data_IF_423561747005
#
_entry.id   IF_423561747005
#
_cell.length_a   1.000
_cell.length_b   1.000
_cell.length_c   1.000
_cell.angle_alpha   90.00
_cell.angle_beta   90.00
_cell.angle_gamma   90.00
#
_symmetry.space_group_name_H-M   'P 1'
#
loop_
_entity.id
_entity.type
_entity.pdbx_description
1 polymer ?
#
# COMPACT_ATOMS: atom_id res chain seq x y z
N UNK A 1 22.46 38.99 53.69
CA UNK A 1 23.05 38.41 53.02
C UNK A 1 22.05 36.59 52.64
N UNK A 2 20.82 36.68 51.42
CA UNK A 2 20.65 35.85 51.14
C UNK A 2 20.81 35.50 49.92
N UNK A 3 21.32 33.91 50.27
CA UNK A 3 22.34 33.59 48.72
C UNK A 3 20.78 32.38 48.12
N UNK A 4 20.04 32.99 46.81
CA UNK A 4 19.70 32.59 46.04
C UNK A 4 20.60 31.21 45.26
N UNK A 5 19.74 30.00 45.39
CA UNK A 5 19.97 28.98 44.58
C UNK A 5 19.02 28.93 43.80
N UNK A 6 20.17 29.20 42.60
CA UNK A 6 19.65 28.91 40.95
C UNK A 6 19.54 27.30 40.72
N UNK A 7 18.60 27.05 40.58
CA UNK A 7 18.22 25.44 40.14
C UNK A 7 18.33 25.85 38.72
N UNK A 8 19.23 25.06 38.44
CA UNK A 8 19.39 25.27 36.51
C UNK A 8 18.69 23.98 36.18
N UNK A 9 17.74 24.25 35.79
CA UNK A 9 16.41 22.78 35.21
C UNK A 9 17.39 22.69 33.25
N UNK A 10 18.41 21.60 33.60
CA UNK A 10 18.67 21.08 32.35
C UNK A 10 17.26 20.17 31.57
N UNK A 11 17.62 21.18 30.19
CA UNK A 11 16.39 20.72 29.66
C UNK A 11 16.82 18.83 29.19
N UNK A 12 15.51 18.07 29.46
CA UNK A 12 15.25 16.84 29.52
C UNK A 12 15.57 16.61 27.93
N UNK A 13 16.46 16.25 27.25
CA UNK A 13 17.33 15.73 26.13
C UNK A 13 15.86 14.59 25.62
N UNK A 14 14.63 15.09 25.09
CA UNK A 14 13.50 14.00 24.76
C UNK A 14 14.97 13.11 24.05
N UNK A 15 14.57 11.80 24.33
CA UNK A 15 15.24 10.88 23.70
C UNK A 15 14.53 10.90 22.16
N UNK A 16 15.51 10.91 21.19
CA UNK A 16 14.84 11.02 19.64
C UNK A 16 14.55 9.30 19.79
N UNK A 17 12.71 9.32 19.67
CA UNK A 17 12.24 8.06 19.26
C UNK A 17 13.05 7.34 17.91
N UNK A 18 13.06 6.37 18.37
CA UNK A 18 13.65 5.23 17.08
C UNK A 18 12.14 4.38 16.55
N UNK A 19 12.51 4.17 15.20
CA UNK A 19 11.42 3.58 14.58
C UNK A 19 10.56 2.49 15.24
N UNK A 20 11.56 1.47 15.74
CA UNK A 20 10.32 0.53 16.67
C UNK A 20 9.22 1.24 17.78
N UNK A 21 9.84 2.02 18.84
CA UNK A 21 8.94 3.39 19.59
C UNK A 21 8.06 3.92 19.04
N UNK A 22 8.43 4.32 17.36
CA UNK A 22 7.31 5.08 16.71
C UNK A 22 6.05 4.22 16.19
N UNK A 23 6.55 2.89 15.91
CA UNK A 23 5.61 2.32 15.36
C UNK A 23 4.75 1.90 16.45
N UNK A 24 5.48 1.23 17.49
CA UNK A 24 4.32 0.93 18.77
C UNK A 24 3.75 1.88 19.82
N UNK A 25 4.11 3.11 19.43
CA UNK A 25 2.79 4.56 19.73
C UNK A 25 1.75 4.50 18.75
N UNK A 26 2.13 4.23 17.64
CA UNK A 26 0.61 4.71 16.69
C UNK A 26 0.33 3.11 16.07
N UNK A 27 0.99 2.36 17.04
CA UNK A 27 -0.17 0.87 16.68
C UNK A 27 -1.48 0.59 16.74
N UNK A 28 -2.55 1.70 17.22
CA UNK A 28 -3.70 1.55 17.55
C UNK A 28 -4.50 2.98 16.37
N UNK A 29 -3.42 3.70 15.87
CA UNK A 29 -3.99 4.22 14.90
C UNK A 29 -4.00 3.96 13.26
N UNK A 30 -5.18 3.91 12.95
CA UNK A 30 -5.74 4.06 11.32
C UNK A 30 -4.78 4.24 10.30
N UNK A 31 -3.89 5.56 10.48
CA UNK A 31 -3.22 6.34 9.89
C UNK A 31 -2.44 7.04 11.18
N UNK A 32 -0.99 7.10 11.27
CA UNK A 32 -0.18 8.22 11.85
C UNK A 32 0.18 9.32 11.42
N UNK A 33 0.53 10.42 12.40
CA UNK A 33 0.69 11.39 11.29
C UNK A 33 1.89 11.75 10.71
N UNK A 34 2.25 12.29 9.79
CA UNK A 34 3.13 12.46 8.44
C UNK A 34 3.78 13.32 9.31
N UNK A 35 4.60 12.89 9.95
CA UNK A 35 5.77 13.45 11.03
C UNK A 35 7.64 12.81 10.66
N UNK A 36 8.49 13.73 10.89
CA UNK A 36 9.72 13.51 10.72
C UNK A 36 10.44 13.22 11.73
N UNK A 37 11.37 12.39 12.07
CA UNK A 37 11.83 12.50 13.61
C UNK A 37 13.28 11.92 13.07
N UNK A 38 14.32 12.39 14.07
CA UNK A 38 16.20 12.13 14.06
C UNK A 38 16.47 11.86 15.17
N UNK A 39 17.38 10.84 15.50
CA UNK A 39 17.96 10.43 14.25
C UNK A 39 16.80 9.36 12.78
N UNK A 40 17.83 9.42 11.66
CA UNK A 40 17.50 8.24 10.71
C UNK A 40 17.74 6.59 11.34
N UNK A 41 16.32 5.82 11.52
CA UNK A 41 17.06 4.27 11.73
C UNK A 41 16.97 3.69 10.11
N UNK A 42 18.99 3.18 10.61
CA UNK A 42 18.81 2.33 8.89
C UNK A 42 19.12 1.05 9.48
N UNK A 43 18.53 0.27 8.71
CA UNK A 43 18.92 -1.25 8.72
C UNK A 43 19.23 -1.84 6.68
N UNK A 44 20.05 -2.96 6.83
CA UNK A 44 20.15 -3.59 5.84
C UNK A 44 19.41 -4.93 6.02
N UNK A 45 19.06 -5.47 5.08
CA UNK A 45 18.64 -6.84 4.68
C UNK A 45 18.44 -7.13 3.49
N UNK A 46 19.33 -8.53 3.25
CA UNK A 46 19.96 -8.98 1.93
C UNK A 46 19.52 -8.35 0.60
N UNK A 47 20.30 -7.27 0.41
CA UNK A 47 20.86 -6.83 -0.37
C UNK A 47 19.73 -5.10 -0.45
N UNK A 48 18.79 -4.63 0.53
CA UNK A 48 18.16 -3.67 0.42
C UNK A 48 18.64 -2.87 1.93
N UNK A 49 18.55 -1.51 1.58
CA UNK A 49 18.83 -0.53 2.99
C UNK A 49 17.68 0.13 3.05
N UNK A 50 17.33 0.07 4.57
CA UNK A 50 15.47 0.83 4.69
C UNK A 50 16.02 1.87 5.78
N UNK A 51 15.47 3.28 5.20
CA UNK A 51 16.00 4.60 5.82
C UNK A 51 14.95 4.82 6.48
N UNK A 52 14.18 4.72 7.68
CA UNK A 52 12.94 5.67 8.66
C UNK A 52 13.31 7.13 8.87
N UNK A 53 12.90 7.87 9.22
CA UNK A 53 12.52 9.21 9.04
C UNK A 53 10.98 9.54 9.14
N UNK A 54 10.51 9.29 10.63
CA UNK A 54 9.28 9.09 10.91
C UNK A 54 8.29 8.53 9.73
N UNK A 55 7.16 8.98 9.42
CA UNK A 55 6.36 8.65 8.04
C UNK A 55 6.98 8.39 6.82
N UNK A 56 8.11 8.50 6.76
CA UNK A 56 8.69 8.67 5.48
C UNK A 56 9.89 6.76 5.59
N UNK A 57 9.79 6.23 4.62
CA UNK A 57 11.28 5.10 4.21
C UNK A 57 11.68 5.04 3.42
N UNK A 58 12.83 5.60 2.92
CA UNK A 58 13.58 5.53 1.93
C UNK A 58 13.84 4.05 1.86
N UNK A 59 13.61 3.74 0.39
CA UNK A 59 14.07 2.25 0.28
C UNK A 59 15.21 2.14 -0.94
N UNK A 60 16.46 1.62 -0.80
CA UNK A 60 17.75 1.62 -1.83
C UNK A 60 18.26 0.21 -2.17
N UNK A 61 18.40 -0.11 -3.31
CA UNK A 61 19.49 -1.46 -3.22
C UNK A 61 20.80 -1.17 -2.90
N UNK A 62 21.59 -1.90 -1.92
CA UNK A 62 22.83 -1.66 -2.00
C UNK A 62 23.72 -1.90 -2.90
N UNK A 63 23.11 -2.77 -3.91
CA UNK A 63 23.93 -2.50 -5.58
C UNK A 63 23.29 -1.98 -6.01
N UNK A 64 23.00 -0.88 -6.85
CA UNK A 64 22.86 -0.26 -7.79
C UNK A 64 22.52 -1.25 -9.24
N UNK A 65 21.16 -1.28 -9.70
CA UNK A 65 21.27 -2.32 -11.01
C UNK A 65 21.18 -1.35 -12.28
N UNK A 66 21.90 -1.58 -13.30
CA UNK A 66 21.62 -1.35 -14.62
C UNK A 66 20.28 -0.48 -14.97
N UNK A 67 20.32 0.67 -15.69
CA UNK A 67 19.10 1.72 -15.79
C UNK A 67 17.91 0.99 -16.15
N UNK A 68 16.74 0.84 -15.08
CA UNK A 68 15.68 -0.11 -15.12
C UNK A 68 14.67 0.75 -14.94
N UNK A 69 13.17 1.26 -15.83
CA UNK A 69 12.09 1.42 -14.83
C UNK A 69 11.67 1.27 -13.55
N UNK A 70 11.86 1.54 -12.41
CA UNK A 70 10.78 1.40 -11.05
C UNK A 70 9.77 0.52 -11.36
N UNK A 71 9.57 -0.75 -11.08
CA UNK A 71 8.19 -1.48 -11.39
C UNK A 71 7.51 -2.17 -10.00
N UNK A 72 6.82 -1.95 -10.06
CA UNK A 72 6.01 -2.23 -8.67
C UNK A 72 5.12 -3.40 -9.11
N UNK A 73 5.19 -4.89 -8.24
CA UNK A 73 4.18 -5.74 -7.82
C UNK A 73 2.94 -5.44 -7.13
N UNK A 74 2.32 -5.82 -7.89
CA UNK A 74 0.57 -5.23 -6.79
C UNK A 74 -0.24 -6.53 -6.37
N UNK A 75 -0.24 -6.68 -4.91
CA UNK A 75 -1.20 -7.28 -4.80
C UNK A 75 -2.35 -7.05 -3.39
N UNK A 76 -3.67 -7.32 -3.71
CA UNK A 76 -4.49 -7.19 -2.61
C UNK A 76 -5.42 -8.30 -2.50
N UNK A 77 -6.78 -8.42 -1.47
CA UNK A 77 -7.55 -9.18 -1.04
C UNK A 77 -6.68 -11.02 -1.01
N UNK A 78 -5.88 -10.96 -0.67
CA UNK A 78 -5.21 -12.41 -0.04
C UNK A 78 -6.32 -13.31 0.79
N UNK A 79 -7.07 -12.74 1.76
CA UNK A 79 -7.67 -13.33 2.63
C UNK A 79 -7.51 -14.81 3.56
N UNK A 80 -7.32 -15.39 2.75
CA UNK A 80 -6.68 -16.82 3.97
C UNK A 80 -5.56 -17.04 3.04
N UNK A 81 -4.64 -18.56 3.88
CA UNK A 81 -3.70 -19.25 2.99
C UNK A 81 -4.44 -20.76 2.71
N UNK A 82 -5.11 -20.55 2.69
CA UNK A 82 -5.64 -22.43 1.40
C UNK A 82 -4.94 -22.37 0.61
N UNK A 83 -4.86 -23.72 0.31
CA UNK A 83 -3.63 -24.26 -0.64
C UNK A 83 -3.85 -23.46 -1.86
N UNK A 84 -5.00 -23.23 -2.09
CA UNK A 84 -5.20 -22.82 -4.00
C UNK A 84 -5.16 -21.26 -3.53
N UNK A 85 -5.30 -20.61 -2.92
CA UNK A 85 -5.02 -19.15 -2.15
C UNK A 85 -3.04 -19.32 -2.27
N UNK A 86 -2.74 -19.89 -1.62
CA UNK A 86 -1.01 -19.77 -1.46
C UNK A 86 -0.83 -20.21 -2.63
N UNK A 87 -1.28 -21.10 -3.70
CA UNK A 87 -0.72 -21.50 -5.08
C UNK A 87 -0.60 -20.07 -5.61
N UNK A 88 -1.91 -19.22 -5.74
CA UNK A 88 -2.26 -18.21 -6.42
C UNK A 88 -0.85 -17.13 -5.96
N UNK A 89 -1.12 -16.77 -5.11
CA UNK A 89 -0.22 -15.93 -4.52
C UNK A 89 1.65 -16.20 -4.66
N UNK A 90 1.68 -17.65 -4.77
CA UNK A 90 2.71 -18.13 -5.32
C UNK A 90 3.30 -17.59 -6.72
N UNK A 91 2.40 -18.30 -7.41
CA UNK A 91 2.64 -17.48 -9.05
C UNK A 91 2.57 -16.27 -9.28
N UNK A 92 1.83 -15.32 -8.29
CA UNK A 92 2.21 -13.92 -8.61
C UNK A 92 3.42 -13.41 -8.10
N UNK A 93 4.05 -13.83 -6.86
CA UNK A 93 5.42 -13.50 -6.27
C UNK A 93 6.75 -14.27 -7.20
N UNK A 94 6.05 -15.54 -8.31
CA UNK A 94 7.40 -15.90 -8.72
C UNK A 94 7.57 -14.79 -10.27
N UNK A 95 6.12 -14.17 -10.86
CA UNK A 95 5.75 -13.38 -11.74
C UNK A 95 6.64 -11.72 -11.32
N UNK A 96 6.39 -11.21 -9.99
CA UNK A 96 7.55 -10.17 -9.38
C UNK A 96 8.77 -10.42 -9.33
N UNK A 97 9.42 -11.62 -8.63
CA UNK A 97 10.99 -11.83 -9.19
C UNK A 97 11.47 -12.28 -10.16
N UNK A 98 10.81 -12.90 -10.92
CA UNK A 98 11.19 -12.51 -12.66
C UNK A 98 11.23 -11.03 -13.41
N UNK A 99 10.21 -10.26 -13.05
CA UNK A 99 10.29 -9.39 -13.07
C UNK A 99 11.09 -8.02 -12.63
N UNK A 100 11.71 -8.66 -11.41
CA UNK A 100 12.42 -8.07 -10.53
C UNK A 100 12.06 -6.77 -10.07
N UNK A 101 10.93 -6.97 -9.64
CA UNK A 101 10.35 -5.35 -9.00
C UNK A 101 10.65 -4.85 -7.82
N UNK A 102 10.82 -3.25 -7.46
CA UNK A 102 11.33 -3.06 -6.57
C UNK A 102 10.67 -3.14 -5.48
N UNK A 103 9.31 -3.13 -5.25
CA UNK A 103 8.88 -3.26 -4.28
C UNK A 103 7.49 -4.44 -4.38
N UNK A 104 6.91 -5.09 -3.47
CA UNK A 104 5.58 -5.66 -3.80
C UNK A 104 4.50 -4.33 -2.86
N UNK A 105 3.44 -4.68 -3.31
CA UNK A 105 2.19 -3.72 -2.50
C UNK A 105 1.25 -4.27 -2.67
N UNK A 106 0.84 -4.91 -1.21
CA UNK A 106 0.05 -5.15 -0.21
C UNK A 106 -1.59 -4.41 -0.08
N UNK A 107 -2.27 -3.64 -1.29
CA UNK A 107 -3.14 -3.56 -1.12
C UNK A 107 -4.59 -3.35 0.02
N UNK A 108 -4.30 -3.70 0.97
CA UNK A 108 -5.04 -3.98 2.13
C UNK A 108 -6.27 -5.70 1.45
N UNK A 109 -7.08 -5.47 2.35
CA UNK A 109 -8.37 -7.18 2.28
C UNK A 109 -7.35 -7.94 2.71
N UNK A 110 -6.21 -8.24 3.81
CA UNK A 110 -5.50 -9.45 3.81
C UNK A 110 -6.15 -10.18 4.05
N UNK A 111 -6.79 -9.74 5.36
CA UNK A 111 -7.12 -11.06 6.45
C UNK A 111 -8.50 -9.94 7.66
N UNK A 112 -10.18 -10.43 7.70
CA UNK A 112 -10.53 -10.64 8.90
C UNK A 112 -9.64 -10.57 10.11
N UNK A 113 -9.34 -11.45 10.26
CA UNK A 113 -8.75 -12.74 11.72
C UNK A 113 -7.61 -12.10 11.90
N UNK A 114 -7.25 -11.78 13.10
CA UNK A 114 -5.29 -11.72 13.60
C UNK A 114 -4.88 -13.14 13.10
N UNK A 115 -5.23 -13.97 13.87
CA UNK A 115 -4.34 -15.32 13.53
C UNK A 115 -4.26 -15.68 11.79
N UNK A 116 -5.12 -14.76 10.83
CA UNK A 116 -5.00 -14.63 9.29
C UNK A 116 -4.07 -13.54 8.66
N UNK A 117 -3.97 -12.66 9.81
CA UNK A 117 -2.64 -11.50 9.29
C UNK A 117 -1.31 -12.11 9.90
N UNK A 118 -1.75 -12.42 10.71
CA UNK A 118 -0.31 -13.22 11.07
C UNK A 118 0.38 -14.37 10.79
N UNK A 119 -0.56 -15.35 9.91
CA UNK A 119 -0.28 -16.54 9.40
C UNK A 119 0.34 -15.92 7.73
N UNK A 120 -0.44 -15.22 7.26
CA UNK A 120 -0.23 -14.08 5.96
C UNK A 120 1.12 -13.53 5.77
N UNK A 121 1.30 -12.44 7.02
CA UNK A 121 2.79 -11.70 7.02
C UNK A 121 4.42 -12.92 7.39
N UNK A 122 3.51 -13.83 8.38
CA UNK A 122 5.05 -15.10 7.81
C UNK A 122 5.13 -15.04 7.00
N UNK A 123 4.32 -15.90 6.77
CA UNK A 123 4.56 -16.75 4.79
C UNK A 123 5.17 -15.98 3.94
N UNK A 124 4.52 -14.16 3.92
CA UNK A 124 4.87 -13.27 2.51
C UNK A 124 6.12 -13.07 3.28
N UNK A 125 6.68 -12.61 4.05
CA UNK A 125 8.27 -12.43 4.37
C UNK A 125 8.94 -13.90 4.79
N UNK A 126 8.72 -14.28 4.34
CA UNK A 126 9.51 -15.83 3.65
C UNK A 126 9.19 -16.11 2.05
N UNK A 127 8.77 -15.55 1.87
CA UNK A 127 8.46 -15.82 0.44
C UNK A 127 9.37 -14.83 -0.54
N UNK A 128 9.49 -14.17 -0.49
CA UNK A 128 10.33 -12.79 -1.11
C UNK A 128 11.20 -12.02 0.00
N UNK A 129 11.93 -11.04 -0.57
CA UNK A 129 13.09 -10.98 -0.13
C UNK A 129 12.69 -8.74 -0.80
N UNK A 130 11.84 -8.66 -1.56
CA UNK A 130 11.51 -7.67 -1.91
C UNK A 130 10.96 -6.85 -0.73
N UNK A 131 10.96 -5.56 -0.69
CA UNK A 131 10.23 -4.65 0.14
C UNK A 131 8.67 -4.96 0.01
N UNK A 132 8.16 -5.27 1.02
CA UNK A 132 6.50 -5.38 1.42
C UNK A 132 6.06 -4.48 2.23
N UNK A 133 5.18 -3.29 0.76
CA UNK A 133 4.71 -2.29 1.32
C UNK A 133 3.18 -2.51 2.08
N UNK A 134 2.68 -2.60 2.81
CA UNK A 134 1.39 -3.03 3.47
C UNK A 134 0.39 -1.75 3.49
N UNK A 135 -1.10 -1.45 3.21
CA UNK A 135 -2.17 -0.94 3.43
C UNK A 135 -3.43 -1.48 4.18
N UNK A 136 -3.67 -0.83 5.23
CA UNK A 136 -5.21 -2.12 5.78
C UNK A 136 -5.91 -1.82 4.72
N UNK A 137 -7.42 -3.05 4.41
CA UNK A 137 -8.32 -2.36 3.80
C UNK A 137 -9.90 -2.28 4.68
N UNK A 138 -10.87 -2.65 4.31
CA UNK A 138 -11.84 -2.60 5.07
C UNK A 138 -12.41 -3.60 5.57
N UNK A 139 -11.62 -4.87 5.69
CA UNK A 139 -11.76 -6.17 6.26
C UNK A 139 -10.93 -6.08 7.57
N UNK A 140 -9.76 -5.41 7.52
CA UNK A 140 -8.96 -5.76 8.84
C UNK A 140 -9.38 -4.55 9.85
N UNK A 141 -8.96 -5.46 11.05
CA UNK A 141 -8.99 -4.42 12.37
C UNK A 141 -7.64 -3.70 12.58
N UNK A 142 -7.76 -2.57 12.14
CA UNK A 142 -6.15 -1.41 11.46
C UNK A 142 -5.13 -2.15 13.13
N UNK A 143 -5.88 -1.97 14.10
CA UNK A 143 -5.01 -2.43 15.64
C UNK A 143 -4.28 -3.95 14.88
N UNK A 144 -5.25 -4.41 14.54
CA UNK A 144 -4.20 -6.07 14.70
C UNK A 144 -3.69 -6.37 13.23
N UNK A 145 -3.91 -5.81 12.57
CA UNK A 145 -2.85 -5.13 11.07
C UNK A 145 -1.42 -4.89 11.34
N UNK A 146 -1.45 -3.87 12.64
CA UNK A 146 -0.52 -3.25 13.05
C UNK A 146 0.40 -4.09 13.93
N UNK A 147 -0.53 -4.51 14.62
CA UNK A 147 0.27 -5.44 15.59
C UNK A 147 0.86 -6.75 14.79
N UNK A 148 0.57 -7.32 13.63
CA UNK A 148 1.11 -8.71 12.64
C UNK A 148 2.35 -8.24 12.15
N UNK A 149 2.05 -6.33 11.75
CA UNK A 149 3.21 -6.21 11.03
C UNK A 149 4.63 -6.12 12.00
N UNK A 150 4.36 -5.34 13.11
CA UNK A 150 5.30 -4.89 14.15
C UNK A 150 5.89 -6.63 14.69
N UNK A 151 5.26 -7.64 15.06
CA UNK A 151 5.52 -8.77 15.18
C UNK A 151 6.53 -9.35 14.17
N UNK A 152 6.16 -9.24 13.35
CA UNK A 152 7.41 -9.54 12.11
C UNK A 152 8.39 -8.66 11.85
N UNK A 153 8.36 -7.60 11.85
CA UNK A 153 9.59 -7.00 12.04
C UNK A 153 10.53 -7.11 13.68
N UNK A 154 9.59 -7.22 14.23
CA UNK A 154 10.80 -7.70 15.91
C UNK A 154 11.49 -9.14 15.46
N UNK A 155 10.65 -9.95 14.79
CA UNK A 155 11.51 -11.05 14.21
C UNK A 155 12.51 -10.71 13.40
N UNK A 156 12.81 -9.49 12.48
CA UNK A 156 14.04 -9.54 12.28
C UNK A 156 13.70 -9.21 10.31
N UNK A 157 12.52 -8.84 10.41
CA UNK A 157 11.72 -8.93 8.89
C UNK A 157 11.51 -7.57 8.63
N UNK A 158 12.73 -6.19 8.59
CA UNK A 158 12.63 -5.22 8.05
C UNK A 158 12.34 -4.74 7.27
N UNK A 159 11.89 -5.26 6.15
CA UNK A 159 11.34 -5.37 4.51
C UNK A 159 9.56 -5.19 4.58
N UNK A 160 9.34 -5.72 5.60
CA UNK A 160 8.06 -5.65 5.77
C UNK A 160 7.40 -4.23 6.38
N UNK A 161 6.63 -3.37 5.36
CA UNK A 161 6.46 -1.49 5.87
C UNK A 161 4.94 -2.11 6.16
N UNK A 162 4.70 -1.13 7.11
CA UNK A 162 2.89 -0.64 7.56
C UNK A 162 3.40 0.85 7.25
N UNK A 163 2.67 0.50 5.69
CA UNK A 163 2.10 2.11 5.16
C UNK A 163 1.12 2.89 5.66
N UNK A 164 0.63 2.38 6.55
CA UNK A 164 -0.48 3.05 7.83
C UNK A 164 -0.30 3.54 8.37
N UNK A 165 0.82 3.34 8.78
CA UNK A 165 2.26 4.57 10.04
C UNK A 165 3.21 5.47 9.19
N UNK A 166 3.51 4.45 7.96
CA UNK A 166 4.81 5.04 7.27
C UNK A 166 4.04 5.57 5.91
N UNK A 167 3.63 7.07 6.05
CA UNK A 167 2.90 7.39 4.92
C UNK A 167 3.76 7.95 4.25
N UNK A 168 4.84 7.73 3.79
CA UNK A 168 5.31 7.62 2.03
C UNK A 168 6.57 6.97 2.11
N UNK A 169 6.79 6.04 1.41
CA UNK A 169 7.57 5.30 0.33
C UNK A 169 8.84 6.51 -0.62
N UNK A 170 10.07 6.56 -0.52
CA UNK A 170 10.64 6.97 -1.41
C UNK A 170 11.63 5.97 -1.83
N UNK A 171 11.81 5.39 -2.62
CA UNK A 171 12.15 4.26 -4.08
C UNK A 171 13.00 5.59 -5.22
N UNK A 172 13.79 4.30 -6.12
CA UNK A 172 14.70 4.94 -7.07
C UNK A 172 13.36 4.98 -7.98
N UNK A 173 13.21 6.55 -8.40
CA UNK A 173 12.65 6.76 -9.23
C UNK A 173 10.60 6.68 -9.70
N UNK A 174 10.55 6.11 -8.13
CA UNK A 174 9.36 6.60 -7.85
C UNK A 174 8.69 6.53 -6.06
N UNK A 175 7.94 7.62 -5.55
CA UNK A 175 7.53 7.76 -4.82
C UNK A 175 5.80 7.23 -4.47
N UNK A 176 5.48 6.75 -3.75
CA UNK A 176 4.47 6.11 -2.55
C UNK A 176 3.79 7.16 -1.91
N UNK A 177 3.04 7.06 -1.75
CA UNK A 177 2.16 7.76 -0.79
C UNK A 177 0.99 7.10 -0.32
N UNK A 178 0.29 7.42 0.93
CA UNK A 178 -0.68 5.98 1.38
C UNK A 178 -1.81 6.92 2.21
N UNK A 179 -2.74 6.04 2.24
CA UNK A 179 -3.77 6.23 3.00
C UNK A 179 -4.71 5.29 3.32
N UNK A 180 -4.52 4.77 4.25
CA UNK A 180 -5.15 2.80 4.84
C UNK A 180 -6.75 3.24 5.51
N UNK A 181 -7.48 2.52 5.34
CA UNK A 181 -8.73 1.88 5.70
C UNK A 181 -9.88 2.72 4.56
N UNK A 182 -10.63 2.60 4.68
CA UNK A 182 -11.76 2.74 3.97
C UNK A 182 -12.51 4.60 4.02
N UNK A 183 -13.46 4.86 3.41
CA UNK A 183 -14.39 5.80 3.37
C UNK A 183 -15.25 5.93 3.86
N UNK A 184 -15.71 4.63 4.03
CA UNK A 184 -17.11 4.39 4.51
C UNK A 184 -17.27 3.41 5.00
N UNK A 185 -18.53 3.59 6.18
CA UNK A 185 -18.39 2.80 7.76
C UNK A 185 -19.28 2.01 7.26
N UNK A 186 -19.80 2.13 6.38
CA UNK A 186 -21.33 0.86 5.57
C UNK A 186 -20.76 -0.07 5.51
N UNK A 187 -19.19 -0.24 4.34
CA UNK A 187 -18.28 -1.11 3.82
C UNK A 187 -17.69 -1.45 5.21
N UNK A 188 -16.91 -1.16 6.10
CA UNK A 188 -16.68 -1.94 7.08
C UNK A 188 -17.53 -3.66 7.16
N UNK A 189 -16.30 -4.45 7.36
CA UNK A 189 -16.77 -5.94 7.44
C UNK A 189 -16.50 -5.97 9.11
N UNK A 190 -15.86 -5.21 9.70
CA UNK A 190 -15.55 -5.24 11.16
C UNK A 190 -15.95 -3.67 11.88
N UNK A 191 -16.21 -3.69 12.84
CA UNK A 191 -16.66 -1.98 13.69
C UNK A 191 -15.33 -1.67 13.86
N UNK A 192 -14.39 -2.14 14.42
CA UNK A 192 -12.34 -1.85 14.63
C UNK A 192 -12.27 -1.68 13.38
N UNK A 193 -13.05 -1.87 12.04
CA UNK A 193 -12.01 -1.47 10.74
C UNK A 193 -11.99 -0.03 10.82
N UNK A 194 -10.78 0.12 9.53
CA UNK A 194 -9.99 1.80 9.54
C UNK A 194 -10.76 2.46 8.87
N UNK A 195 -11.04 3.87 9.17
CA UNK A 195 -12.02 4.62 8.42
C UNK A 195 -10.99 6.00 8.42
N UNK A 196 -10.41 6.68 7.21
CA UNK A 196 -9.49 7.65 7.47
C UNK A 196 -10.38 8.69 7.40
N UNK A 197 -10.11 10.15 8.13
CA UNK A 197 -10.37 11.47 7.93
C UNK A 197 -9.90 11.90 7.06
N UNK A 198 -10.40 13.22 7.06
CA UNK A 198 -10.13 14.44 6.40
C UNK A 198 -8.49 15.01 6.81
N UNK A 199 -8.31 15.00 8.11
CA UNK A 199 -7.08 15.30 8.98
C UNK A 199 -6.06 14.30 7.90
N UNK A 200 -6.39 12.91 8.04
CA UNK A 200 -5.31 11.95 7.03
C UNK A 200 -4.97 12.59 5.16
N UNK A 201 -6.03 12.58 5.28
CA UNK A 201 -5.87 13.30 3.60
C UNK A 201 -5.54 15.10 3.39
N UNK A 202 -5.38 15.39 4.06
CA UNK A 202 -4.27 16.56 4.40
C UNK A 202 -3.27 16.27 4.43
N UNK A 203 -2.64 15.72 5.27
CA UNK A 203 -1.50 15.03 5.61
C UNK A 203 -1.16 14.12 4.39
N UNK A 204 -1.77 13.56 3.63
CA UNK A 204 -1.12 12.79 2.45
C UNK A 204 -1.10 13.62 1.49
N UNK A 205 -1.53 15.05 1.54
CA UNK A 205 -1.17 16.03 0.20
C UNK A 205 0.17 16.35 1.09
N UNK A 206 0.13 16.20 1.67
CA UNK A 206 1.64 17.12 2.61
C UNK A 206 2.49 16.28 1.90
N UNK A 207 2.61 14.45 2.01
CA UNK A 207 3.50 13.78 2.05
C UNK A 207 3.92 13.33 0.41
N UNK A 208 3.05 13.94 -0.59
CA UNK A 208 3.02 14.33 -1.63
C UNK A 208 4.10 15.57 -2.04
N UNK A 209 3.54 16.43 -1.51
CA UNK A 209 4.21 17.89 -1.59
C UNK A 209 6.12 17.41 -1.52
N UNK A 210 6.31 16.70 -0.48
CA UNK A 210 7.60 16.22 -0.51
C UNK A 210 8.15 15.41 -1.14
N UNK A 211 7.71 14.53 -2.33
CA UNK A 211 7.99 13.67 -3.28
C UNK A 211 8.77 14.22 -4.60
N UNK A 212 10.10 13.62 -4.62
CA UNK A 212 11.13 14.24 -5.50
C UNK A 212 10.81 13.91 -6.78
N UNK A 213 10.23 12.14 -7.22
CA UNK A 213 9.94 11.18 -8.23
C UNK A 213 8.76 11.53 -8.34
N UNK A 214 8.31 10.48 -9.52
CA UNK A 214 6.99 10.04 -9.89
C UNK A 214 6.00 9.86 -8.64
N UNK A 215 5.16 10.31 -7.98
CA UNK A 215 4.72 10.05 -6.87
C UNK A 215 2.91 9.36 -7.12
N UNK A 216 3.11 8.08 -6.79
CA UNK A 216 1.64 7.12 -6.72
C UNK A 216 0.76 7.01 -6.05
N UNK A 217 -0.03 7.33 -5.52
CA UNK A 217 -1.02 7.25 -4.72
C UNK A 217 -1.48 5.95 -4.24
N UNK A 218 -1.41 5.24 -3.15
CA UNK A 218 -2.02 4.13 -2.58
C UNK A 218 -2.96 3.57 -1.48
N UNK A 219 -3.90 3.46 -2.14
CA UNK A 219 -5.34 3.32 -1.31
C UNK A 219 -6.19 1.93 -1.17
N UNK A 220 -6.62 1.63 -0.28
CA UNK A 220 -7.56 0.45 -0.19
C UNK A 220 -8.58 0.59 -1.47
N UNK A 221 -9.08 1.51 -1.44
CA UNK A 221 -10.21 2.31 -1.87
C UNK A 221 -10.17 2.93 -3.20
N UNK A 222 -10.65 3.15 -4.76
CA UNK A 222 -10.65 3.86 -5.44
C UNK A 222 -10.99 5.49 -5.44
N UNK A 223 -10.09 6.24 -6.26
CA UNK A 223 -10.94 7.42 -6.13
C UNK A 223 -12.34 7.68 -6.92
N UNK A 224 -13.10 8.52 -6.80
CA UNK A 224 -14.53 8.66 -7.43
C UNK A 224 -14.38 9.22 -9.28
N UNK A 225 -14.61 8.32 -9.68
CA UNK A 225 -14.57 8.73 -11.05
C UNK A 225 -16.21 8.67 -12.00
N UNK A 226 -15.52 8.63 -13.13
CA UNK A 226 -17.24 8.40 -13.87
C UNK A 226 -17.10 7.30 -15.12
N UNK A 227 -18.58 6.89 -15.18
CA UNK A 227 -18.81 5.47 -16.09
C UNK A 227 -18.78 4.32 -15.92
N UNK A 228 -19.07 3.61 -16.38
CA UNK A 228 -19.31 2.19 -16.21
C UNK A 228 -18.10 1.03 -16.57
N UNK A 229 -16.74 1.91 -16.90
CA UNK A 229 -15.71 1.59 -17.42
C UNK A 229 -14.34 1.52 -16.76
N UNK A 230 -14.73 2.48 -15.50
CA UNK A 230 -14.24 3.52 -14.59
C UNK A 230 -14.01 2.07 -13.72
N UNK A 231 -12.40 2.56 -12.91
CA UNK A 231 -12.16 1.23 -11.38
C UNK A 231 -13.01 1.28 -10.50
N UNK A 232 -14.14 2.24 -10.26
CA UNK A 232 -14.30 2.14 -9.20
C UNK A 232 -16.51 1.95 -9.30
N UNK A 233 -16.37 1.57 -10.43
CA UNK A 233 -17.77 1.07 -10.82
C UNK A 233 -18.02 -0.41 -10.40
N UNK A 234 -19.44 -0.14 -10.12
CA UNK A 234 -20.30 -1.43 -9.61
C UNK A 234 -21.61 -1.11 -10.13
N UNK A 235 -21.59 -2.60 -10.69
CA UNK A 235 -23.10 -2.50 -11.72
C UNK A 235 -24.40 -2.73 -10.30
N UNK A 236 -25.11 -1.97 -10.50
CA UNK A 236 -26.78 -1.73 -9.36
C UNK A 236 -26.27 -0.59 -9.04
N UNK A 237 -24.80 -0.12 -7.83
CA UNK A 237 -24.87 1.14 -7.42
C UNK A 237 -23.83 2.32 -7.96
N UNK A 238 -23.40 2.41 -9.18
CA UNK A 238 -22.71 2.60 -9.85
C UNK A 238 -21.62 3.24 -9.59
N UNK A 239 -20.66 4.58 -9.31
CA UNK A 239 -19.57 4.84 -9.05
C UNK A 239 -18.99 5.24 -7.88
N UNK A 240 -18.54 4.20 -7.36
CA UNK A 240 -18.76 4.31 -5.21
C UNK A 240 -17.17 5.11 -4.79
N UNK A 241 -16.34 5.29 -5.54
CA UNK A 241 -15.06 5.65 -5.30
C UNK A 241 -15.21 7.03 -4.31
N UNK A 242 -14.10 7.59 -3.48
CA UNK A 242 -14.43 8.56 -2.79
C UNK A 242 -13.93 9.78 -3.52
N UNK A 243 -14.98 10.78 -3.62
CA UNK A 243 -14.69 12.09 -4.17
C UNK A 243 -13.59 12.87 -3.60
N UNK A 244 -13.40 12.87 -2.21
CA UNK A 244 -12.54 13.68 -1.34
C UNK A 244 -10.89 12.87 -2.10
N UNK A 245 -11.06 11.51 -2.08
CA UNK A 245 -9.53 11.41 -2.96
C UNK A 245 -9.00 11.80 -4.24
N UNK A 246 -10.54 12.08 -4.83
CA UNK A 246 -9.87 12.71 -6.22
C UNK A 246 -10.09 14.09 -6.06
N UNK A 247 -10.12 14.66 -5.18
CA UNK A 247 -9.87 16.18 -4.42
C UNK A 247 -8.44 16.35 -4.36
N UNK A 248 -8.10 15.24 -3.86
CA UNK A 248 -6.36 15.42 -3.18
C UNK A 248 -5.99 15.43 -4.50
N UNK A 249 -6.22 14.18 -5.34
CA UNK A 249 -5.16 13.69 -6.20
C UNK A 249 -4.95 15.09 -7.22
N UNK A 250 -5.91 15.58 -7.25
CA UNK A 250 -6.14 17.00 -8.26
C UNK A 250 -5.28 18.35 -7.58
N UNK A 251 -5.38 18.54 -6.35
CA UNK A 251 -4.77 19.34 -5.76
C UNK A 251 -3.19 19.35 -5.68
N UNK A 252 -2.64 17.97 -5.50
CA UNK A 252 -1.50 17.64 -5.73
C UNK A 252 -0.23 17.31 -6.59
N UNK A 253 -1.43 17.14 -7.43
CA UNK A 253 -1.35 16.95 -9.11
C UNK A 253 -0.89 15.10 -9.11
N UNK A 254 -1.39 14.57 -8.55
CA UNK A 254 -0.84 13.00 -8.77
C UNK A 254 -1.49 12.49 -9.97
N UNK A 255 -1.05 12.04 -10.77
CA UNK A 255 -1.51 11.56 -11.86
C UNK A 255 -1.20 9.40 -11.79
N UNK A 256 -0.53 9.20 -10.93
CA UNK A 256 -0.79 7.34 -10.69
C UNK A 256 -1.46 7.33 -9.47
N UNK A 257 -1.95 6.19 -9.18
CA UNK A 257 -2.42 5.30 -8.40
C UNK A 257 -2.42 3.87 -8.44
N UNK A 258 -2.54 3.14 -7.04
CA UNK A 258 -3.17 1.62 -6.71
C UNK A 258 -4.34 1.61 -6.13
N UNK A 259 -5.30 0.88 -6.33
CA UNK A 259 -6.50 1.04 -5.85
C UNK A 259 -6.82 -1.10 -5.67
N UNK A 260 -7.74 -0.90 -4.79
CA UNK A 260 -8.43 -2.05 -4.68
C UNK A 260 -9.93 -2.38 -4.26
N UNK A 261 -10.26 -3.07 -3.52
CA UNK A 261 -11.62 -2.87 -3.21
C UNK A 261 -12.90 -3.41 -4.07
N UNK A 262 -12.74 -2.92 -5.29
CA UNK A 262 -14.23 -3.31 -6.00
C UNK A 262 -13.53 -4.44 -7.02
N UNK A 263 -14.13 -5.73 -7.02
CA UNK A 263 -13.58 -6.91 -7.47
C UNK A 263 -14.11 -7.30 -8.91
N UNK A 264 -15.10 -6.24 -9.17
CA UNK A 264 -15.97 -5.74 -10.70
C UNK A 264 -14.71 -5.50 -11.12
N UNK A 265 -13.82 -4.57 -11.47
CA UNK A 265 -12.90 -3.87 -11.78
C UNK A 265 -11.70 -4.20 -12.04
N UNK A 266 -11.65 -5.85 -11.31
CA UNK A 266 -9.91 -6.38 -10.63
C UNK A 266 -9.09 -6.56 -12.26
N UNK A 267 -7.73 -5.85 -12.04
CA UNK A 267 -6.88 -5.86 -13.44
C UNK A 267 -7.15 -4.89 -14.34
N UNK A 268 -8.13 -3.80 -14.38
CA UNK A 268 -8.68 -2.76 -14.81
C UNK A 268 -7.56 -1.24 -14.42
N UNK A 269 -7.15 -0.49 -15.71
CA UNK A 269 -7.01 0.92 -15.24
C UNK A 269 -7.74 1.55 -16.15
N UNK A 270 -7.80 3.18 -15.54
CA UNK A 270 -8.33 4.05 -15.93
C UNK A 270 -7.52 5.48 -15.96
N UNK A 271 -7.55 6.83 -16.54
CA UNK A 271 -7.53 7.76 -16.01
C UNK A 271 -8.60 8.31 -14.64
N UNK A 272 -8.09 9.59 -14.04
CA UNK A 272 -9.26 10.53 -13.39
C UNK A 272 -10.83 10.76 -13.72
N UNK A 273 -10.69 10.71 -14.97
CA UNK A 273 -12.06 10.81 -15.73
C UNK A 273 -13.13 9.47 -15.43
N UNK A 274 -12.30 8.51 -15.37
CA UNK A 274 -12.85 6.87 -15.52
C UNK A 274 -12.62 6.46 -17.21
N UNK A 275 -11.90 7.04 -17.99
CA UNK A 275 -11.46 6.38 -19.32
C UNK A 275 -10.26 5.25 -19.16
N UNK A 276 -10.81 3.94 -20.05
CA UNK A 276 -9.90 2.83 -19.35
C UNK A 276 -8.24 3.46 -20.57
N UNK A 277 -7.22 2.52 -19.85
CA UNK A 277 -6.17 2.73 -19.97
C UNK A 277 -5.80 1.56 -20.29
N UNK A 278 -5.73 1.32 -21.61
CA UNK A 278 -5.25 -0.43 -21.72
C UNK A 278 -3.88 -0.96 -21.59
N UNK A 279 -3.55 -1.95 -21.32
CA UNK A 279 -2.52 -2.79 -20.73
C UNK A 279 -1.46 -2.77 -21.52
N UNK A 280 -0.44 -2.45 -20.64
CA UNK A 280 1.46 -2.36 -21.60
C UNK A 280 1.63 -1.13 -22.31
N UNK A 281 0.26 -0.40 -22.08
CA UNK A 281 0.41 1.41 -23.25
C UNK A 281 0.80 2.25 -21.86
N UNK A 282 1.97 3.48 -22.04
CA UNK A 282 2.43 4.14 -21.47
C UNK A 282 1.63 5.19 -21.37
N UNK A 283 0.78 6.10 -20.15
CA UNK A 283 -0.15 7.02 -20.46
C UNK A 283 0.54 7.84 -19.30
N UNK A 284 0.01 9.04 -19.56
CA UNK A 284 0.41 10.12 -18.46
C UNK A 284 -0.42 10.45 -17.33
N UNK A 285 -1.56 9.79 -17.56
CA UNK A 285 -2.19 9.62 -16.15
C UNK A 285 -3.00 8.10 -15.98
N UNK A 286 -3.11 7.64 -14.55
CA UNK A 286 -3.21 6.08 -14.83
C UNK A 286 -3.73 5.75 -13.37
N UNK A 287 -4.64 5.21 -13.49
CA UNK A 287 -5.17 4.18 -12.24
C UNK A 287 -5.30 2.93 -12.13
N UNK A 288 -4.57 1.67 -11.33
CA UNK A 288 -5.28 0.92 -11.70
C UNK A 288 -5.67 0.24 -10.58
N UNK A 289 -6.89 -0.60 -10.68
CA UNK A 289 -7.29 -1.85 -9.44
C UNK A 289 -6.30 -2.88 -9.92
N UNK A 290 -5.75 -3.47 -9.17
CA UNK A 290 -4.88 -4.82 -8.41
C UNK A 290 -5.53 -5.83 -8.60
N UNK A 291 -7.36 -5.82 -8.44
CA UNK A 291 -7.65 -6.98 -8.13
C UNK A 291 -7.88 -7.47 -6.95
N UNK A 292 -8.26 -8.92 -6.34
CA UNK A 292 -8.39 -9.83 -5.16
C UNK A 292 -6.95 -11.00 -5.47
N UNK A 293 -5.95 -11.42 -5.18
CA UNK A 293 -4.82 -12.56 -5.00
C UNK A 293 -5.80 -13.93 -4.83
N UNK A 294 -6.97 -13.20 -4.01
CA UNK A 294 -7.50 -14.46 -3.43
C UNK A 294 -8.38 -15.36 -4.89
N UNK A 295 -8.46 -16.38 -5.03
CA UNK A 295 -8.75 -17.57 -6.77
C UNK A 295 -10.55 -17.77 -6.68
N UNK A 296 -11.07 -17.42 -5.64
CA UNK A 296 -12.80 -17.36 -5.52
C UNK A 296 -13.07 -16.76 -7.05
N UNK A 297 -14.11 -16.88 -7.43
CA UNK A 297 -14.36 -16.68 -8.71
C UNK A 297 -15.39 -15.08 -8.61
N UNK A 298 -14.68 -14.19 -9.48
CA UNK A 298 -15.79 -12.74 -9.75
C UNK A 298 -15.76 -12.30 -10.55
N UNK A 299 -17.25 -12.13 -11.19
CA UNK A 299 -17.78 -11.37 -12.24
C UNK A 299 -17.31 -9.74 -12.45
N UNK A 300 -16.69 -9.98 -13.54
CA UNK A 300 -15.82 -8.53 -13.68
C UNK A 300 -16.64 -7.61 -14.59
N UNK A 301 -16.58 -6.14 -14.57
CA UNK A 301 -17.37 -5.55 -16.12
C UNK A 301 -17.00 -5.77 -16.65
N UNK A 302 -16.16 -6.45 -17.30
CA UNK A 302 -16.00 -6.50 -19.23
C UNK A 302 -16.74 -8.49 -19.14
N UNK A 303 -17.30 -8.64 -18.51
CA UNK A 303 -18.47 -9.73 -18.50
C UNK A 303 -17.55 -11.17 -18.05
N UNK A 304 -15.93 -11.36 -17.83
CA UNK A 304 -14.88 -11.96 -17.90
C UNK A 304 -15.37 -12.31 -15.84
N UNK A 305 -14.66 -13.80 -16.15
CA UNK A 305 -14.79 -14.66 -14.27
C UNK A 305 -13.40 -14.44 -14.12
N UNK A 306 -12.75 -13.73 -13.04
CA UNK A 306 -11.57 -13.52 -12.49
C UNK A 306 -11.29 -14.53 -11.49
N UNK A 307 -10.43 -15.40 -11.65
CA UNK A 307 -10.12 -16.48 -10.66
C UNK A 307 -8.44 -15.91 -9.79
N UNK A 308 -8.46 -15.06 -9.81
CA UNK A 308 -7.62 -13.96 -9.06
C UNK A 308 -6.53 -13.07 -9.74
N UNK A 309 -6.57 -11.99 -9.13
CA UNK A 309 -5.82 -10.94 -9.78
C UNK A 309 -4.47 -9.94 -9.52
N UNK A 310 -3.52 -10.09 -9.67
CA UNK A 310 -2.72 -9.08 -9.34
C UNK A 310 -2.03 -8.48 -10.77
N UNK A 311 -0.75 -7.13 -10.02
CA UNK A 311 -0.87 -6.30 -11.33
C UNK A 311 1.24 -6.50 -11.19
N UNK A 312 1.23 -5.48 -12.32
CA UNK A 312 2.63 -4.72 -12.23
C UNK A 312 2.30 -3.37 -12.86
N UNK A 313 2.88 -2.23 -12.07
CA UNK A 313 2.69 -0.73 -12.03
C UNK A 313 4.17 -0.39 -12.66
N UNK A 314 4.29 -0.13 -13.79
CA UNK A 314 5.93 0.63 -14.28
C UNK A 314 5.89 1.58 -14.59
N UNK A 315 6.85 2.61 -13.83
CA UNK A 315 6.76 4.41 -13.84
C UNK A 315 8.17 4.49 -15.04
N UNK A 316 7.47 5.17 -16.27
CA UNK A 316 9.09 5.99 -17.06
C UNK A 316 8.46 7.58 -16.88
N UNK A 317 9.16 7.53 -15.98
CA UNK A 317 9.33 9.42 -15.71
C UNK A 317 8.03 9.96 -15.56
N UNK A 318 7.80 10.83 -16.13
CA UNK A 318 6.12 11.25 -16.33
C UNK A 318 5.23 10.41 -16.89
N UNK A 319 5.23 8.98 -17.52
CA UNK A 319 4.15 8.09 -17.64
C UNK A 319 4.07 6.69 -17.07
N UNK A 320 3.40 6.31 -16.97
CA UNK A 320 3.06 5.15 -16.34
C UNK A 320 2.58 3.69 -17.54
N UNK A 321 2.93 2.97 -16.98
CA UNK A 321 2.10 0.99 -17.54
C UNK A 321 1.48 0.67 -16.70
N UNK A 322 0.52 -0.37 -17.28
CA UNK A 322 0.22 -2.03 -16.01
C UNK A 322 0.29 -2.91 -16.96
N UNK A 323 -0.04 -4.39 -16.06
CA UNK A 323 0.18 -5.21 -16.74
C UNK A 323 -0.63 -6.37 -15.72
N UNK A 324 -2.06 -6.47 -16.00
CA UNK A 324 -2.52 -7.27 -15.20
C UNK A 324 -2.21 -8.77 -15.03
N UNK A 325 -1.88 -9.37 -14.56
CA UNK A 325 -1.77 -10.96 -13.63
C UNK A 325 -3.00 -11.42 -13.50
N UNK A 326 -3.19 -12.49 -14.45
CA UNK A 326 -4.70 -13.34 -13.85
C UNK A 326 -4.34 -14.66 -13.45
N UNK A 327 -5.04 -15.03 -12.40
CA UNK A 327 -4.80 -16.73 -12.02
C UNK A 327 -5.66 -17.31 -12.98
N UNK A 328 -5.30 -18.43 -12.77
CA UNK A 328 -6.02 -19.66 -13.57
C UNK A 328 -7.52 -20.33 -12.62
N UNK A 329 -8.17 -20.64 -13.30
CA UNK A 329 -9.10 -21.30 -12.54
C UNK A 329 -8.69 -22.40 -11.58
N UNK A 330 -8.88 -22.15 -10.47
CA UNK A 330 -8.62 -24.05 -9.85
C UNK A 330 -8.84 -25.13 -10.16
N UNK A 331 -8.34 -26.44 -10.62
CA UNK A 331 -9.05 -27.79 -10.72
C UNK A 331 -9.68 -28.16 -9.45
N UNK A 332 -10.60 -28.74 -10.17
CA UNK A 332 -11.41 -29.29 -9.46
C UNK A 332 -10.51 -29.99 -8.61
N UNK A 333 -10.86 -30.11 -6.81
CA UNK A 333 -10.17 -31.83 -6.43
C UNK A 333 -10.56 -32.55 -7.00
#
# INVERSE_FOLDING_TARGET
MRSALLLALAPALALADDFATWEERYQFECNAPFQQFSPADVKTREGWVFEHTGGTVKIRREKPRAAKKPTLGLLSGIKDLEPETKAMVDTFLAAFEKTDVDAVVIGGDTSSEPEGLDQIFDYLVHATNRPLLVVSGNMERGAALNYAIIKQRKAGFTHLINMDLVRRYDGDGVDLVSVGGYHDRAYLHLAAGCIYKDKDLDELAEAAASCDDAAVLLTHGPPRQKGQKAIDYVPGAGNVGDPRITEVLKKAKITFGIAGHILEAAGMASDLAGKPVPEKKLAPELFVNQGSANPLPWKLNDGKTSYGTAALLTIDGKKASYEALRGKKPEAP
#
